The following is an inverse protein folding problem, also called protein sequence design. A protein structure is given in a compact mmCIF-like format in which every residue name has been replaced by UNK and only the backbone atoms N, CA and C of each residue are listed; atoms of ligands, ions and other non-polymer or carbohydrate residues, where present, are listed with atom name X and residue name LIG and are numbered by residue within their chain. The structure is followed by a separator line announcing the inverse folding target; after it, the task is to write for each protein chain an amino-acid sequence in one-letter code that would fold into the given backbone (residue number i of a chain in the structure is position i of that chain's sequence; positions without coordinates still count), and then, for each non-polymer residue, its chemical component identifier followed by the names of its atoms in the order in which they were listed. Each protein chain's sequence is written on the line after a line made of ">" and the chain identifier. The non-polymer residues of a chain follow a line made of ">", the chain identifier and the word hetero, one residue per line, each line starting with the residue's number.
data_IF_501534877725
#
_entry.id   IF_501534877725
#
_cell.length_a   1.000
_cell.length_b   1.000
_cell.length_c   1.000
_cell.angle_alpha   90.00
_cell.angle_beta   90.00
_cell.angle_gamma   90.00
#
_symmetry.space_group_name_H-M   'P 1'
#
loop_
_entity.id
_entity.type
_entity.pdbx_description
1 polymer ?
#
# COMPACT_ATOMS: atom_id res chain seq x y z
N UNK A 1 11.40 -22.77 -33.77
CA UNK A 1 10.67 -21.70 -33.86
C UNK A 1 10.09 -20.88 -32.29
N UNK A 2 10.30 -19.48 -32.39
CA UNK A 2 10.30 -19.03 -30.96
C UNK A 2 9.62 -18.15 -31.09
N UNK A 3 8.49 -17.67 -29.61
CA UNK A 3 7.64 -16.53 -29.77
C UNK A 3 7.81 -15.68 -28.41
N UNK A 4 7.97 -14.31 -28.44
CA UNK A 4 7.27 -14.19 -27.14
C UNK A 4 6.34 -13.70 -26.86
N UNK A 5 5.69 -13.15 -25.22
CA UNK A 5 4.76 -13.24 -24.73
C UNK A 5 4.84 -12.23 -23.83
N UNK A 6 4.01 -11.23 -23.88
CA UNK A 6 4.51 -9.72 -22.72
C UNK A 6 3.53 -10.28 -21.66
N UNK A 7 3.93 -10.61 -20.68
CA UNK A 7 2.71 -10.85 -19.43
C UNK A 7 2.17 -9.97 -18.86
N UNK A 8 2.71 -8.32 -19.35
CA UNK A 8 1.75 -7.52 -19.12
C UNK A 8 0.69 -7.29 -19.82
N UNK A 9 0.79 -6.96 -21.18
CA UNK A 9 -0.10 -6.73 -21.94
C UNK A 9 -0.60 -7.83 -22.92
N UNK A 10 -0.44 -9.01 -22.46
CA UNK A 10 -0.55 -10.05 -23.03
C UNK A 10 -0.39 -9.97 -24.71
N UNK A 11 0.25 -9.27 -25.10
CA UNK A 11 0.73 -9.13 -26.90
C UNK A 11 1.62 -10.26 -27.07
N UNK A 12 1.69 -10.88 -27.84
CA UNK A 12 2.43 -11.67 -28.39
C UNK A 12 3.04 -11.42 -29.94
N UNK A 13 4.20 -11.76 -30.09
CA UNK A 13 5.30 -11.13 -30.80
C UNK A 13 4.83 -11.96 -32.20
N UNK A 14 5.61 -11.92 -33.25
CA UNK A 14 5.84 -12.69 -34.72
C UNK A 14 6.51 -13.84 -34.21
N UNK A 15 6.71 -15.16 -34.64
CA UNK A 15 7.35 -16.31 -34.83
C UNK A 15 8.85 -15.93 -35.40
N UNK A 16 9.54 -15.91 -34.64
CA UNK A 16 11.21 -15.59 -34.89
C UNK A 16 11.88 -17.12 -35.12
N UNK A 17 12.85 -17.24 -36.26
CA UNK A 17 14.04 -18.31 -36.14
C UNK A 17 14.93 -19.00 -34.92
N UNK A 18 15.02 -17.54 -34.65
CA UNK A 18 16.30 -17.70 -33.09
C UNK A 18 15.78 -17.24 -32.04
N UNK A 19 15.88 -17.29 -30.84
CA UNK A 19 15.98 -17.18 -29.43
C UNK A 19 16.36 -15.95 -29.56
N UNK A 20 17.61 -15.19 -30.11
CA UNK A 20 18.24 -14.32 -29.94
C UNK A 20 17.25 -13.10 -30.87
N UNK A 21 16.70 -13.05 -31.60
CA UNK A 21 15.44 -12.39 -32.83
C UNK A 21 14.19 -12.23 -31.23
N UNK A 22 13.82 -13.34 -30.65
CA UNK A 22 12.99 -12.90 -29.79
C UNK A 22 12.90 -12.57 -28.16
N UNK A 23 14.57 -12.16 -27.99
CA UNK A 23 14.66 -10.95 -26.80
C UNK A 23 14.58 -9.90 -27.76
N UNK A 24 15.43 -9.83 -28.70
CA UNK A 24 15.63 -8.40 -29.11
C UNK A 24 14.10 -7.91 -29.25
N UNK A 25 13.01 -8.77 -29.64
CA UNK A 25 11.79 -8.51 -30.04
C UNK A 25 11.09 -7.98 -28.46
N UNK A 26 11.46 -8.47 -27.75
CA UNK A 26 11.07 -8.51 -25.93
C UNK A 26 11.25 -6.96 -25.55
N UNK A 27 12.77 -6.73 -25.78
CA UNK A 27 13.39 -5.70 -24.78
C UNK A 27 12.81 -4.42 -26.18
N UNK A 28 13.46 -4.37 -27.47
CA UNK A 28 12.21 -3.23 -28.49
C UNK A 28 10.42 -2.88 -27.98
N UNK A 29 10.01 -4.25 -27.39
CA UNK A 29 8.30 -3.77 -26.74
C UNK A 29 8.25 -3.28 -26.06
N UNK A 30 9.23 -3.54 -24.76
CA UNK A 30 9.07 -2.90 -23.54
C UNK A 30 9.51 -1.54 -23.24
N UNK A 31 10.22 -1.46 -24.25
CA UNK A 31 10.97 0.31 -24.06
C UNK A 31 9.97 1.13 -25.03
N UNK A 32 9.26 0.36 -25.69
CA UNK A 32 8.40 1.54 -26.70
C UNK A 32 6.91 1.32 -25.78
N UNK A 33 6.24 0.09 -25.55
CA UNK A 33 5.19 -0.15 -24.58
C UNK A 33 4.93 0.24 -23.53
N UNK A 34 6.20 0.21 -22.88
CA UNK A 34 6.13 0.47 -21.52
C UNK A 34 6.93 1.91 -21.12
N UNK A 35 7.81 2.21 -22.25
CA UNK A 35 8.84 3.15 -21.84
C UNK A 35 10.36 3.09 -20.47
N UNK A 36 10.25 1.55 -20.02
CA UNK A 36 11.16 0.65 -19.44
C UNK A 36 10.35 0.89 -17.65
N UNK A 37 8.90 1.19 -17.79
CA UNK A 37 8.08 0.82 -16.61
C UNK A 37 7.81 -0.56 -16.21
N UNK A 38 7.74 -0.88 -14.87
CA UNK A 38 7.27 -2.22 -15.00
C UNK A 38 5.66 -1.71 -15.00
N UNK A 39 4.12 -2.12 -15.40
CA UNK A 39 3.30 -1.57 -15.22
C UNK A 39 3.13 -2.31 -14.23
N UNK A 40 3.03 -2.52 -12.47
CA UNK A 40 2.14 -2.33 -11.30
C UNK A 40 1.44 -2.27 -11.62
N UNK A 41 0.10 -2.59 -11.18
CA UNK A 41 -1.81 -2.46 -11.81
C UNK A 41 -1.80 -1.13 -11.24
N UNK A 42 -3.12 -1.00 -11.89
CA UNK A 42 -3.81 0.07 -11.49
C UNK A 42 -4.20 0.39 -10.37
N UNK A 43 -3.56 0.96 -9.60
CA UNK A 43 -3.71 1.61 -8.14
C UNK A 43 -3.61 2.85 -7.87
N UNK A 44 -4.73 3.45 -7.09
CA UNK A 44 -4.35 4.67 -6.73
C UNK A 44 -3.94 4.39 -4.99
N UNK A 45 -2.35 5.20 -5.25
CA UNK A 45 -1.73 4.41 -3.94
C UNK A 45 -2.26 6.41 -3.09
N UNK A 46 -2.46 5.47 -1.84
CA UNK A 46 -2.86 6.76 -0.99
C UNK A 46 -2.11 6.81 -0.26
N UNK A 47 -0.65 7.71 -0.48
CA UNK A 47 0.35 8.14 0.81
C UNK A 47 -0.38 8.42 1.45
N UNK A 48 -0.62 7.89 2.44
CA UNK A 48 -0.82 9.01 4.17
C UNK A 48 0.49 9.55 4.04
N UNK A 49 0.14 10.96 4.38
CA UNK A 49 1.16 11.75 4.68
C UNK A 49 1.88 11.70 5.81
N UNK A 50 3.48 11.91 6.34
CA UNK A 50 3.67 11.93 7.76
C UNK A 50 2.91 12.16 8.46
N UNK A 51 2.43 12.31 9.90
CA UNK A 51 2.02 12.78 10.57
C UNK A 51 2.72 14.31 10.75
N UNK A 52 1.97 15.07 11.12
CA UNK A 52 2.58 16.47 11.21
C UNK A 52 3.92 16.82 12.46
N UNK A 53 4.50 17.57 12.66
CA UNK A 53 5.78 17.51 14.15
C UNK A 53 5.01 18.56 14.87
N UNK A 54 4.33 17.54 15.79
CA UNK A 54 3.76 18.00 17.70
C UNK A 54 2.16 17.67 17.01
N UNK A 55 1.97 16.62 16.32
CA UNK A 55 0.85 16.24 16.27
C UNK A 55 0.72 15.28 17.24
N UNK A 56 -0.20 15.10 18.35
CA UNK A 56 -0.50 14.35 19.68
C UNK A 56 -0.78 13.28 18.96
N UNK A 57 -0.45 11.75 19.00
CA UNK A 57 -0.47 10.37 19.02
C UNK A 57 -1.38 10.24 20.26
N UNK A 58 -2.72 10.30 19.73
CA UNK A 58 -4.15 10.39 21.20
C UNK A 58 -3.67 8.62 21.58
N UNK A 59 -4.35 8.51 22.97
CA UNK A 59 -4.66 10.05 23.71
C UNK A 59 -4.05 9.40 25.51
N UNK A 60 -3.41 10.14 25.85
CA UNK A 60 -2.72 9.75 27.47
C UNK A 60 -4.22 10.55 29.01
N UNK A 61 -5.34 11.61 27.50
CA UNK A 61 -6.26 12.32 28.31
C UNK A 61 -7.75 11.56 28.55
N UNK A 62 -7.55 10.49 27.90
CA UNK A 62 -8.80 9.15 27.55
C UNK A 62 -8.67 8.13 29.49
N UNK A 63 -7.13 7.61 29.80
CA UNK A 63 -6.76 7.47 30.75
C UNK A 63 -6.74 8.35 31.86
N UNK A 64 -6.53 9.57 31.98
CA UNK A 64 -6.98 10.41 32.87
C UNK A 64 -8.11 10.43 32.92
N UNK A 65 -9.42 11.09 31.92
CA UNK A 65 -10.79 10.80 31.82
C UNK A 65 -11.28 9.58 32.82
N UNK A 66 -10.98 8.41 32.50
CA UNK A 66 -11.51 6.95 32.73
C UNK A 66 -10.96 6.90 34.53
N UNK A 67 -9.54 7.05 34.75
CA UNK A 67 -9.22 7.15 36.30
C UNK A 67 -10.16 8.13 36.99
N UNK A 68 -10.35 9.13 36.74
CA UNK A 68 -11.06 10.27 36.85
C UNK A 68 -12.45 9.99 37.41
N UNK A 69 -13.47 9.21 36.56
CA UNK A 69 -14.70 8.60 36.29
C UNK A 69 -14.69 7.80 37.47
N UNK A 70 -13.26 6.58 37.27
CA UNK A 70 -13.63 5.91 38.49
C UNK A 70 -13.21 6.14 40.10
N UNK A 71 -12.58 7.02 40.39
CA UNK A 71 -12.53 7.58 41.83
C UNK A 71 -13.49 8.15 42.04
N UNK A 72 -14.82 9.27 40.79
CA UNK A 72 -15.81 9.29 41.46
C UNK A 72 -17.17 8.09 41.55
N UNK A 73 -17.19 7.27 40.87
CA UNK A 73 -18.20 6.14 41.53
C UNK A 73 -17.40 5.41 42.69
N UNK A 74 -16.17 4.88 42.42
CA UNK A 74 -16.09 4.29 44.28
C UNK A 74 -16.43 5.43 45.66
N UNK A 75 -16.43 7.32 45.08
CA UNK A 75 -16.68 7.92 46.10
C UNK A 75 -18.62 7.61 46.37
N UNK A 76 -18.65 7.70 45.38
CA UNK A 76 -20.32 7.59 45.19
C UNK A 76 -21.12 6.56 46.10
N UNK A 77 -20.33 5.51 45.31
CA UNK A 77 -20.64 3.86 46.06
C UNK A 77 -20.48 3.87 47.14
N UNK A 78 -19.11 4.14 48.02
CA UNK A 78 -19.29 4.53 49.38
C UNK A 78 -19.80 5.05 49.94
N UNK A 79 -20.49 6.35 49.75
CA UNK A 79 -21.42 7.58 50.39
C UNK A 79 -23.03 6.73 50.50
N UNK A 80 -23.42 6.06 49.64
CA UNK A 80 -24.11 4.89 49.88
C UNK A 80 -24.88 3.83 50.68
N UNK A 81 -23.81 3.03 51.09
CA UNK A 81 -23.19 2.24 51.60
C UNK A 81 -22.98 2.20 53.20
N UNK A 82 -22.46 3.59 53.66
CA UNK A 82 -22.90 4.00 54.86
C UNK A 82 -23.93 4.85 55.35
#
# INVERSE_FOLDING_TARGET
>A
MYRYRCTQCRTTSPTAHTRHEVEAERDRHRDRAHAGHIPDGEEIQTHTPPPRPGQPTRPLHYLAYAALAAVLALTLWARLTV
#
